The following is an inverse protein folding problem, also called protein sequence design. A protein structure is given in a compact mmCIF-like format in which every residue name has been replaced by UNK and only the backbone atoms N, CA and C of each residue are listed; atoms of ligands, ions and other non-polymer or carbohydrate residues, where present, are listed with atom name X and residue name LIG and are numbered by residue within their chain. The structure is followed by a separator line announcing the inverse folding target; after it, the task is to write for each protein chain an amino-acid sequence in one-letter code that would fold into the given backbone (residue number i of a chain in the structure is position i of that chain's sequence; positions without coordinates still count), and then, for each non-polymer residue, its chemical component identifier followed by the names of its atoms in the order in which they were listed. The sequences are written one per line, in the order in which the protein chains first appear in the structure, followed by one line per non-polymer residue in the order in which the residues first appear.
data_IF_819772340417
#
_entry.id   IF_819772340417
#
_cell.length_a   1.000
_cell.length_b   1.000
_cell.length_c   1.000
_cell.angle_alpha   90.00
_cell.angle_beta   90.00
_cell.angle_gamma   90.00
#
_symmetry.space_group_name_H-M   'P 1'
#
loop_
_entity.id
_entity.type
_entity.pdbx_description
1 polymer ?
#
# COMPACT_ATOMS: atom_id res chain seq x y z
N UNK A 1 -23.70 -12.89 -21.17
CA UNK A 1 -23.66 -11.81 -19.73
C UNK A 1 -22.27 -11.14 -20.03
N UNK A 2 -22.42 -9.96 -19.94
CA UNK A 2 -20.76 -8.99 -19.59
C UNK A 2 -20.13 -9.64 -18.42
N UNK A 3 -19.67 -10.09 -17.99
CA UNK A 3 -18.66 -10.02 -16.44
C UNK A 3 -18.37 -8.96 -16.27
N UNK A 4 -18.99 -8.77 -14.77
CA UNK A 4 -18.48 -7.87 -14.20
C UNK A 4 -17.45 -7.24 -13.86
N UNK A 5 -16.52 -6.18 -14.29
CA UNK A 5 -15.18 -5.76 -13.88
C UNK A 5 -15.14 -5.74 -12.84
N UNK A 6 -13.73 -6.48 -12.21
CA UNK A 6 -13.05 -6.90 -11.57
C UNK A 6 -11.82 -5.70 -10.91
N UNK A 7 -12.23 -5.56 -9.68
CA UNK A 7 -11.53 -4.08 -9.25
C UNK A 7 -10.50 -4.06 -8.65
N UNK A 8 -9.00 -3.70 -8.49
CA UNK A 8 -8.07 -3.30 -7.50
C UNK A 8 -8.23 -2.13 -7.02
N UNK A 9 -8.04 -1.12 -6.10
CA UNK A 9 -7.42 -0.14 -5.78
C UNK A 9 -6.58 -0.04 -4.70
N UNK A 10 -5.33 1.00 -4.99
CA UNK A 10 -4.07 1.08 -4.32
C UNK A 10 -4.27 2.18 -3.93
N UNK A 11 -4.29 2.95 -2.93
CA UNK A 11 -3.81 3.97 -1.91
C UNK A 11 -2.54 3.78 -1.72
N UNK A 12 -2.56 5.63 -2.06
CA UNK A 12 -0.39 5.98 -2.09
C UNK A 12 0.23 5.48 -2.99
N UNK A 13 0.08 5.64 -4.05
CA UNK A 13 0.38 5.71 -5.45
C UNK A 13 1.06 7.17 -5.86
N UNK A 14 2.33 6.99 -6.49
CA UNK A 14 3.19 8.50 -6.31
C UNK A 14 4.05 8.19 -8.18
N UNK A 15 5.26 8.03 -7.98
CA UNK A 15 5.90 8.08 -8.74
C UNK A 15 5.56 6.80 -9.89
N UNK A 16 6.30 6.76 -11.11
CA UNK A 16 5.68 5.93 -11.88
C UNK A 16 6.89 4.60 -11.40
N UNK A 17 8.22 4.75 -10.79
CA UNK A 17 8.99 3.83 -10.43
C UNK A 17 9.34 4.29 -8.95
N UNK A 18 7.63 4.06 -8.65
CA UNK A 18 7.14 3.74 -7.12
C UNK A 18 6.72 2.60 -6.68
N UNK A 19 6.83 1.95 -5.78
CA UNK A 19 5.96 0.43 -5.14
C UNK A 19 4.45 0.74 -5.97
N UNK A 20 3.85 1.69 -5.23
CA UNK A 20 2.26 1.94 -5.59
C UNK A 20 2.05 1.43 -7.22
N UNK A 21 2.98 2.37 -8.25
CA UNK A 21 2.72 1.97 -9.47
C UNK A 21 2.97 0.42 -9.84
N UNK A 22 4.53 -0.19 -9.60
CA UNK A 22 4.77 -1.31 -9.66
C UNK A 22 3.66 -2.51 -9.13
N UNK A 23 2.84 -1.85 -8.18
CA UNK A 23 1.55 -2.88 -7.90
C UNK A 23 0.85 -2.66 -8.83
N UNK A 24 0.28 -1.29 -8.44
CA UNK A 24 -0.77 -1.40 -10.27
C UNK A 24 -0.20 -1.88 -11.43
N UNK A 25 0.72 -1.91 -11.97
CA UNK A 25 1.26 -2.90 -13.40
C UNK A 25 1.17 -4.46 -13.61
N UNK A 26 1.62 -4.57 -11.70
CA UNK A 26 1.46 -6.40 -11.86
C UNK A 26 0.12 -6.37 -11.44
N UNK A 27 -1.28 -6.05 -10.63
CA UNK A 27 -2.18 -6.58 -10.88
C UNK A 27 -3.52 -5.83 -12.13
N UNK A 28 -2.88 -5.22 -13.09
CA UNK A 28 -3.40 -4.82 -14.18
C UNK A 28 -2.64 -5.98 -15.40
N UNK A 29 -1.64 -6.17 -15.19
CA UNK A 29 -1.16 -7.25 -15.69
C UNK A 29 -2.31 -8.75 -15.62
N UNK A 30 -2.44 -8.79 -14.25
CA UNK A 30 -3.50 -9.93 -13.84
C UNK A 30 -4.73 -9.80 -14.55
N UNK A 31 -5.01 -8.97 -15.25
CA UNK A 31 -6.80 -8.92 -15.65
C UNK A 31 -7.53 -7.85 -15.27
N UNK A 32 -7.20 -7.29 -14.08
CA UNK A 32 -7.46 -6.25 -13.28
C UNK A 32 -8.03 -4.64 -13.53
N UNK A 33 -9.02 -4.11 -13.51
CA UNK A 33 -9.21 -2.57 -13.83
C UNK A 33 -8.42 -2.31 -12.44
N UNK A 34 -7.50 -1.01 -12.55
CA UNK A 34 -7.05 -0.34 -11.27
C UNK A 34 -7.02 0.86 -11.37
N UNK A 35 -7.72 0.94 -9.85
CA UNK A 35 -7.79 2.11 -9.51
C UNK A 35 -6.85 2.56 -8.77
N UNK A 36 -6.13 3.63 -9.12
CA UNK A 36 -5.03 4.18 -7.76
C UNK A 36 -5.10 5.65 -7.81
N UNK A 37 -5.00 5.82 -6.64
CA UNK A 37 -5.20 7.19 -5.28
C UNK A 37 -3.87 7.56 -4.96
N UNK A 38 -4.00 8.90 -4.65
CA UNK A 38 -2.18 9.45 -4.20
C UNK A 38 -2.93 11.25 -4.36
N UNK A 39 -2.05 12.03 -3.81
CA UNK A 39 -2.21 13.41 -3.62
C UNK A 39 -1.87 14.02 -5.38
N UNK A 40 -0.96 13.37 -6.06
CA UNK A 40 -0.78 14.16 -7.00
C UNK A 40 -1.30 13.50 -8.20
N UNK A 41 -1.99 14.57 -8.74
CA UNK A 41 -2.92 14.06 -10.16
C UNK A 41 -1.40 14.15 -11.37
N UNK A 42 -0.97 14.61 -11.58
CA UNK A 42 -0.32 14.30 -12.59
C UNK A 42 0.70 13.21 -12.66
N UNK A 43 1.09 12.75 -11.04
CA UNK A 43 1.98 11.40 -11.09
C UNK A 43 0.75 10.00 -11.42
N UNK A 44 -0.13 10.58 -10.68
CA UNK A 44 -1.53 9.27 -10.87
C UNK A 44 -1.69 9.70 -12.67
N UNK A 45 -2.10 10.49 -12.94
CA UNK A 45 -2.20 10.18 -14.81
C UNK A 45 -0.85 9.53 -15.22
N UNK A 46 0.41 10.34 -15.11
CA UNK A 46 1.46 9.51 -15.67
C UNK A 46 1.56 7.85 -15.23
N UNK A 47 1.27 6.92 -14.14
CA UNK A 47 1.07 5.90 -14.31
C UNK A 47 -0.24 5.13 -14.34
N UNK A 48 -1.35 5.52 -14.94
CA UNK A 48 -2.24 5.43 -15.67
C UNK A 48 -1.70 5.22 -17.07
N UNK A 49 -1.34 6.08 -17.93
CA UNK A 49 -0.64 5.95 -19.08
C UNK A 49 -0.03 4.64 -19.33
N UNK A 50 1.00 4.91 -18.30
CA UNK A 50 1.60 3.84 -17.90
C UNK A 50 1.40 2.38 -18.37
N UNK A 51 0.41 2.00 -17.69
CA UNK A 51 -0.59 1.11 -17.84
C UNK A 51 -1.37 1.03 -18.67
N UNK A 52 -1.95 1.82 -19.24
CA UNK A 52 -2.76 1.78 -20.91
C UNK A 52 -1.78 1.62 -21.81
N UNK A 53 -0.43 2.11 -21.81
CA UNK A 53 0.56 1.67 -22.52
C UNK A 53 1.04 0.25 -22.66
N UNK A 54 0.50 -0.62 -21.86
CA UNK A 54 0.96 -2.14 -21.44
C UNK A 54 -0.51 -2.45 -22.17
N UNK A 55 -1.35 -2.08 -22.66
CA UNK A 55 -2.82 -2.65 -22.88
C UNK A 55 -3.44 -2.97 -21.51
N UNK A 56 -3.43 -2.49 -20.18
CA UNK A 56 -4.01 -3.04 -19.18
C UNK A 56 -5.16 -1.44 -18.86
N UNK A 57 -5.68 -1.84 -17.80
CA UNK A 57 -6.73 -1.13 -17.77
C UNK A 57 -6.62 -0.60 -16.00
N UNK A 58 -6.29 1.33 -16.08
CA UNK A 58 -6.04 1.71 -15.06
C UNK A 58 -7.23 3.27 -15.25
N UNK A 59 -7.14 3.53 -13.94
CA UNK A 59 -7.96 5.09 -13.37
C UNK A 59 -7.38 5.64 -12.26
N UNK A 60 -7.32 7.17 -12.35
CA UNK A 60 -6.44 8.08 -11.06
C UNK A 60 -7.78 8.36 -10.93
N UNK A 61 -7.95 8.40 -9.37
CA UNK A 61 -8.51 9.14 -8.49
C UNK A 61 -8.03 9.43 -7.60
N UNK A 62 -7.88 10.85 -7.49
CA UNK A 62 -6.82 11.61 -6.84
C UNK A 62 -7.60 11.91 -5.36
N UNK A 63 -6.91 11.69 -3.97
CA UNK A 63 -7.46 11.50 -2.82
C UNK A 63 -6.38 11.88 -1.64
N UNK A 64 -6.19 12.67 -0.79
CA UNK A 64 -5.66 12.13 0.22
C UNK A 64 -6.38 11.46 1.62
N UNK A 65 -5.73 10.00 1.96
CA UNK A 65 -6.10 8.93 2.76
C UNK A 65 -6.09 9.59 3.54
N UNK A 66 -5.78 10.68 4.84
CA UNK A 66 -6.02 11.51 5.84
C UNK A 66 -7.18 12.44 5.55
N UNK A 67 -7.99 12.04 4.55
CA UNK A 67 -9.39 13.05 4.25
C UNK A 67 -10.35 11.98 4.36
N UNK A 68 -11.38 11.82 4.87
CA UNK A 68 -12.57 11.07 4.99
C UNK A 68 -13.08 11.47 3.71
N UNK A 69 -13.65 12.72 3.30
CA UNK A 69 -14.04 13.09 2.71
C UNK A 69 -13.77 12.34 1.29
N UNK A 70 -12.02 12.71 1.05
CA UNK A 70 -11.90 11.81 -0.31
C UNK A 70 -11.79 10.30 -0.24
N UNK A 71 -11.00 9.49 0.86
CA UNK A 71 -11.47 8.02 0.81
C UNK A 71 -13.38 8.32 0.54
N UNK A 72 -14.35 8.18 0.96
CA UNK A 72 -15.56 8.57 0.70
C UNK A 72 -15.93 8.72 -1.12
N UNK A 73 -15.20 9.64 -1.30
CA UNK A 73 -15.61 10.02 -3.28
C UNK A 73 -14.96 8.78 -3.74
N UNK A 74 -13.12 8.22 -3.17
CA UNK A 74 -12.53 7.36 -4.05
C UNK A 74 -13.09 6.13 -3.56
N UNK A 75 -14.14 5.65 -2.79
CA UNK A 75 -14.56 4.09 -2.99
C UNK A 75 -16.32 4.42 -3.35
N UNK A 76 -16.23 5.61 -3.88
CA UNK A 76 -17.56 5.33 -4.68
C UNK A 76 -17.26 5.43 -6.02
N UNK A 77 -16.33 6.03 -6.58
CA UNK A 77 -15.86 5.96 -7.91
C UNK A 77 -15.74 4.48 -7.96
N UNK A 78 -14.65 3.94 -7.43
CA UNK A 78 -14.02 2.27 -7.25
C UNK A 78 -15.63 1.53 -7.62
N UNK A 79 -16.47 1.42 -7.09
CA UNK A 79 -17.77 0.77 -6.86
C UNK A 79 -18.53 1.27 -8.55
N UNK A 80 -18.10 2.08 -8.71
CA UNK A 80 -18.37 2.37 -10.14
C UNK A 80 -17.99 1.75 -11.18
N UNK A 81 -16.90 1.91 -11.04
CA UNK A 81 -15.85 0.60 -12.33
C UNK A 81 -15.65 -1.01 -11.65
N UNK A 82 -16.97 -1.89 -11.23
CA UNK A 82 -16.90 -2.78 -10.87
C UNK A 82 -17.20 -3.25 -9.32
N UNK A 83 -16.65 -5.01 -9.59
CA UNK A 83 -17.18 -5.49 -8.57
C UNK A 83 -15.48 -5.50 -7.66
N UNK A 84 -15.14 -4.80 -6.06
CA UNK A 84 -13.43 -4.41 -5.83
C UNK A 84 -13.56 -6.10 -5.49
N UNK A 85 -11.96 -6.41 -5.63
CA UNK A 85 -11.34 -7.71 -5.56
C UNK A 85 -10.11 -7.64 -4.70
N UNK A 86 -9.98 -6.62 -4.68
CA UNK A 86 -8.61 -6.08 -3.79
C UNK A 86 -7.99 -4.74 -3.33
N UNK A 87 -7.83 -4.62 -2.09
CA UNK A 87 -7.83 -3.48 -1.74
C UNK A 87 -6.03 -3.32 -1.08
N UNK A 88 -5.14 -2.27 -1.69
CA UNK A 88 -4.04 -1.98 -0.78
C UNK A 88 -3.93 -0.78 -0.40
N UNK A 89 -3.70 -0.62 1.28
CA UNK A 89 -3.16 0.48 1.49
C UNK A 89 -1.19 0.66 1.45
N UNK A 90 -0.95 1.59 0.67
CA UNK A 90 0.29 1.90 0.72
C UNK A 90 1.32 3.24 0.95
N UNK A 91 0.37 3.84 1.88
CA UNK A 91 0.57 4.67 2.06
C UNK A 91 1.29 4.66 3.13
N UNK A 92 2.75 5.68 2.63
CA UNK A 92 4.00 6.20 4.12
C UNK A 92 4.84 7.16 3.46
N UNK A 93 5.30 7.52 4.47
CA UNK A 93 6.27 8.71 4.48
C UNK A 93 6.89 8.11 6.08
N UNK A 94 8.27 8.07 5.42
CA UNK A 94 9.17 8.59 6.26
C UNK A 94 9.88 9.32 7.03
N UNK A 95 8.75 10.13 8.12
CA UNK A 95 9.19 11.20 8.55
C UNK A 95 10.76 10.79 9.37
N UNK A 96 11.55 11.63 9.26
CA UNK A 96 12.85 11.54 10.49
C UNK A 96 12.82 12.98 11.24
N UNK A 97 13.00 13.00 12.07
CA UNK A 97 13.31 14.57 13.16
C UNK A 97 13.74 13.53 14.70
N UNK A 98 14.52 14.33 14.69
CA UNK A 98 14.90 14.01 16.82
C UNK A 98 13.88 14.58 17.38
N UNK A 99 13.42 13.41 17.93
CA UNK A 99 12.81 13.15 18.88
C UNK A 99 12.14 14.19 19.86
N UNK A 100 13.40 14.80 20.42
CA UNK A 100 12.85 16.81 21.05
C UNK A 100 12.74 17.34 20.52
N UNK A 101 12.99 17.35 18.82
CA UNK A 101 12.64 18.85 18.20
C UNK A 101 11.42 17.90 17.14
N UNK A 102 10.58 16.79 17.41
CA UNK A 102 9.57 16.68 16.45
C UNK A 102 8.06 17.24 17.13
N UNK A 103 7.78 18.09 16.37
CA UNK A 103 6.47 18.86 16.51
C UNK A 103 5.29 17.87 16.42
N UNK A 104 4.67 18.28 17.71
CA UNK A 104 2.88 17.95 17.61
C UNK A 104 2.17 17.40 16.55
N UNK A 105 2.61 18.48 15.48
CA UNK A 105 1.30 18.69 14.11
C UNK A 105 2.36 17.87 13.29
N UNK A 106 3.60 17.79 13.35
CA UNK A 106 4.41 16.41 12.49
C UNK A 106 3.92 14.86 12.84
N UNK A 107 3.76 15.20 14.02
CA UNK A 107 4.00 13.85 14.42
C UNK A 107 2.33 13.19 14.39
N UNK A 108 1.00 14.33 14.54
CA UNK A 108 0.11 13.66 14.37
C UNK A 108 -0.46 14.18 12.31
N UNK A 109 0.16 14.43 11.77
CA UNK A 109 0.17 15.31 10.27
C UNK A 109 1.18 13.11 9.45
N UNK A 110 1.75 12.57 10.22
CA UNK A 110 2.27 11.52 10.44
C UNK A 110 1.28 10.38 10.41
N UNK A 111 0.66 10.56 11.58
CA UNK A 111 -0.54 9.41 12.48
C UNK A 111 -1.02 9.30 11.34
N UNK A 112 -1.86 10.81 11.36
CA UNK A 112 -3.00 10.66 10.21
C UNK A 112 -3.18 10.29 8.58
N UNK A 113 -2.05 10.45 8.34
CA UNK A 113 -1.59 9.92 7.02
C UNK A 113 -1.11 8.32 6.72
N UNK A 114 -1.08 7.57 7.99
CA UNK A 114 -0.57 6.22 8.18
C UNK A 114 -1.70 5.63 8.73
N UNK A 115 -1.67 5.56 9.93
CA UNK A 115 -2.70 5.14 11.07
C UNK A 115 -4.21 5.18 10.86
N UNK A 116 -4.57 6.23 10.44
CA UNK A 116 -6.24 6.67 10.49
C UNK A 116 -6.39 6.93 9.00
N UNK A 117 -5.79 7.31 8.19
CA UNK A 117 -5.93 7.28 6.76
C UNK A 117 -6.32 5.27 5.89
N UNK A 118 -5.21 4.69 7.12
CA UNK A 118 -5.06 3.10 6.84
C UNK A 118 -6.40 2.68 7.51
N UNK A 119 -7.11 3.06 8.57
CA UNK A 119 -8.09 2.47 9.00
C UNK A 119 -9.49 3.30 8.26
N UNK A 120 -9.50 4.47 7.29
CA UNK A 120 -10.41 4.88 6.91
C UNK A 120 -10.76 4.21 5.23
N UNK A 121 -9.42 4.03 4.79
CA UNK A 121 -9.62 3.19 3.87
C UNK A 121 -9.88 1.50 3.80
N UNK A 122 -9.58 1.00 4.86
CA UNK A 122 -10.05 -0.30 5.45
C UNK A 122 -11.00 -0.46 5.74
N UNK A 123 -11.87 0.30 6.13
CA UNK A 123 -13.70 0.71 6.74
C UNK A 123 -13.88 0.52 4.94
N UNK A 124 -14.30 1.46 4.53
CA UNK A 124 -14.66 1.34 3.17
C UNK A 124 -14.54 0.10 1.99
N UNK A 125 -13.25 0.12 2.33
CA UNK A 125 -12.74 -1.35 1.74
C UNK A 125 -13.37 -2.24 1.91
N UNK A 126 -13.39 -2.67 2.99
CA UNK A 126 -13.80 -3.97 3.49
C UNK A 126 -15.82 -3.83 3.11
N UNK A 127 -16.29 -2.82 3.39
CA UNK A 127 -17.49 -2.80 3.42
C UNK A 127 -17.64 -3.21 1.79
N UNK A 128 -17.10 -2.63 0.66
CA UNK A 128 -17.37 -2.64 -0.54
C UNK A 128 -16.52 -4.50 -0.98
N UNK A 129 -15.57 -5.12 -0.57
CA UNK A 129 -15.09 -6.34 -0.48
C UNK A 129 -16.35 -7.27 -0.06
N UNK A 130 -16.96 -6.76 1.13
CA UNK A 130 -18.79 -7.80 1.76
C UNK A 130 -19.04 -7.91 0.68
N UNK A 131 -19.51 -6.53 0.31
CA UNK A 131 -20.58 -6.95 -0.87
C UNK A 131 -20.28 -7.42 -2.29
N UNK A 132 -18.98 -7.56 -2.63
CA UNK A 132 -18.50 -8.68 -3.32
C UNK A 132 -18.39 -9.88 -2.71
N UNK A 133 -18.58 -10.95 -1.93
CA UNK A 133 -18.45 -11.91 -1.58
C UNK A 133 -17.52 -11.94 -1.16
N UNK A 134 -16.45 -11.57 -0.47
CA UNK A 134 -15.33 -11.21 0.04
C UNK A 134 -14.06 -10.68 -1.19
N UNK A 135 -12.74 -10.87 -0.75
CA UNK A 135 -11.49 -10.28 -1.49
C UNK A 135 -10.46 -9.83 -0.51
N UNK A 136 -9.46 -9.27 -0.64
CA UNK A 136 -8.16 -9.38 -0.14
C UNK A 136 -7.95 -7.98 0.30
N UNK A 137 -7.20 -7.62 1.11
CA UNK A 137 -6.85 -6.21 1.62
C UNK A 137 -5.65 -6.51 2.77
N UNK A 138 -4.91 -5.51 1.62
CA UNK A 138 -3.36 -5.56 2.19
C UNK A 138 -2.98 -3.94 2.91
N UNK A 139 -1.61 -4.04 3.86
CA UNK A 139 -1.53 -3.21 4.49
C UNK A 139 0.17 -3.02 4.28
N UNK A 140 0.33 -2.15 3.58
CA UNK A 140 2.18 -1.84 3.24
C UNK A 140 2.93 -1.06 5.08
N UNK A 141 3.53 -2.43 5.43
CA UNK A 141 4.30 -2.01 6.62
C UNK A 141 5.39 -1.60 6.18
N UNK A 142 6.48 -1.35 7.37
CA UNK A 142 7.95 -1.21 7.12
C UNK A 142 8.77 -1.75 8.26
N UNK A 143 10.29 -1.88 8.55
CA UNK A 143 11.19 -1.99 9.56
C UNK A 143 9.76 -1.18 11.11
N UNK A 144 9.67 -0.30 11.04
CA UNK A 144 9.24 0.38 11.62
C UNK A 144 7.67 0.18 12.47
N UNK A 145 7.18 -0.86 11.45
CA UNK A 145 5.87 -2.06 12.19
C UNK A 145 6.16 -2.52 13.62
N UNK A 146 7.67 -3.30 13.56
CA UNK A 146 7.99 -3.82 14.12
C UNK A 146 8.47 -3.43 15.14
N UNK A 147 9.43 -2.46 15.05
CA UNK A 147 10.84 -1.59 15.76
C UNK A 147 10.74 -0.17 15.49
N UNK A 148 10.94 0.81 16.43
CA UNK A 148 11.61 2.02 16.46
C UNK A 148 12.81 2.41 16.31
N UNK A 149 13.14 3.10 15.80
CA UNK A 149 14.47 3.75 15.70
C UNK A 149 15.03 5.01 15.21
N UNK A 150 15.77 5.37 15.90
CA UNK A 150 16.24 7.37 16.06
C UNK A 150 16.43 7.58 14.56
N UNK A 151 16.20 8.54 13.71
CA UNK A 151 15.03 9.38 14.28
C UNK A 151 13.72 9.11 14.15
N UNK A 152 13.14 8.27 13.82
CA UNK A 152 11.76 7.96 12.78
C UNK A 152 10.43 7.48 14.13
N UNK A 153 10.58 8.67 15.29
CA UNK A 153 9.73 8.56 16.51
C UNK A 153 8.07 8.21 15.82
N UNK A 154 7.84 9.36 14.95
CA UNK A 154 6.45 9.52 14.47
C UNK A 154 5.92 8.43 13.39
N UNK A 155 6.70 8.27 12.10
CA UNK A 155 6.48 7.49 11.46
C UNK A 155 6.81 5.82 12.08
N UNK A 156 7.18 5.35 13.30
CA UNK A 156 7.15 4.20 14.21
C UNK A 156 6.07 4.06 14.20
N UNK A 157 5.74 5.36 15.73
CA UNK A 157 4.45 5.00 16.12
C UNK A 157 3.40 4.93 14.86
N UNK A 158 3.34 5.49 13.97
CA UNK A 158 2.24 5.39 12.71
C UNK A 158 2.41 4.04 11.87
N UNK A 159 3.18 3.63 11.81
CA UNK A 159 2.91 2.13 11.31
C UNK A 159 2.70 0.83 11.90
N UNK A 160 3.69 1.09 13.36
CA UNK A 160 3.12 0.30 14.84
C UNK A 160 1.36 0.14 14.53
N UNK A 161 0.99 1.53 14.70
CA UNK A 161 -0.91 1.63 14.64
C UNK A 161 -1.01 0.51 13.25
N UNK A 162 -0.66 1.16 12.27
CA UNK A 162 -0.74 0.58 10.76
C UNK A 162 -1.66 -1.11 11.51
N UNK A 163 -0.08 -1.83 11.85
CA UNK A 163 0.15 -3.37 11.92
C UNK A 163 -1.08 -3.64 13.02
N UNK A 164 -1.09 -2.87 14.29
CA UNK A 164 -2.40 -3.15 15.31
C UNK A 164 -3.68 -3.56 14.45
N UNK A 165 -3.84 -2.59 13.23
CA UNK A 165 -4.98 -2.17 12.63
C UNK A 165 -5.15 -3.39 11.92
N UNK A 166 -4.02 -3.68 11.25
CA UNK A 166 -4.55 -5.18 9.91
C UNK A 166 -4.69 -6.09 11.11
N UNK A 167 -3.79 -6.53 12.19
CA UNK A 167 -4.12 -7.39 13.21
C UNK A 167 -5.95 -7.90 13.20
N UNK A 168 -6.37 -6.35 13.29
CA UNK A 168 -7.95 -6.08 14.04
C UNK A 168 -8.61 -6.92 13.15
N UNK A 169 -8.25 -6.26 11.73
CA UNK A 169 -9.57 -6.33 10.48
C UNK A 169 -8.93 -8.07 10.04
N UNK A 170 -8.10 -8.47 10.04
CA UNK A 170 -7.87 -9.59 9.82
C UNK A 170 -8.52 -10.70 10.48
N UNK A 171 -8.81 -10.82 11.73
CA UNK A 171 -9.63 -11.24 13.38
C UNK A 171 -11.26 -11.44 12.93
N UNK A 172 -11.93 -9.71 12.89
CA UNK A 172 -13.09 -9.79 12.52
C UNK A 172 -13.52 -10.12 11.04
N UNK A 173 -12.61 -10.07 10.16
CA UNK A 173 -13.62 -10.13 8.79
C UNK A 173 -12.67 -11.12 8.16
N UNK A 174 -11.63 -12.02 8.48
CA UNK A 174 -11.27 -13.05 8.02
C UNK A 174 -12.15 -14.39 7.83
N UNK A 175 -13.32 -14.85 8.88
CA UNK A 175 -14.41 -15.24 9.13
C UNK A 175 -15.57 -14.87 8.02
N UNK A 176 -15.52 -13.73 7.56
CA UNK A 176 -16.10 -13.37 6.40
C UNK A 176 -15.43 -13.18 4.71
N UNK A 177 -15.07 -14.01 4.86
CA UNK A 177 -14.21 -14.55 3.83
C UNK A 177 -13.22 -12.83 2.82
N UNK A 178 -13.11 -11.80 4.02
CA UNK A 178 -12.08 -10.80 3.87
C UNK A 178 -10.71 -11.27 4.12
N UNK A 179 -9.33 -11.57 2.82
CA UNK A 179 -7.83 -12.10 3.26
C UNK A 179 -7.81 -10.51 3.76
N UNK A 180 -6.82 -10.43 5.06
CA UNK A 180 -6.47 -9.36 5.56
C UNK A 180 -4.79 -9.78 5.95
N UNK A 181 -3.91 -9.02 4.98
CA UNK A 181 -2.53 -9.46 5.20
C UNK A 181 -2.04 -7.94 5.77
N UNK A 182 -0.51 -7.98 6.23
CA UNK A 182 0.20 -6.69 6.75
C UNK A 182 1.75 -7.41 5.76
N UNK A 183 2.29 -6.63 5.16
CA UNK A 183 3.11 -6.94 4.49
C UNK A 183 4.44 -5.63 5.00
N UNK A 184 5.64 -6.53 5.65
CA UNK A 184 6.74 -5.63 6.46
C UNK A 184 7.98 -5.54 5.45
N UNK A 185 7.66 -4.34 4.93
CA UNK A 185 8.91 -4.14 3.96
C UNK A 185 10.54 -3.75 4.82
N UNK A 186 11.08 -4.64 5.27
CA UNK A 186 12.37 -4.78 5.85
C UNK A 186 13.58 -4.23 5.24
N UNK A 187 13.73 -2.84 4.65
CA UNK A 187 14.85 -2.80 4.03
C UNK A 187 14.80 -1.42 2.86
N UNK A 188 15.54 -1.02 2.37
CA UNK A 188 15.84 -0.15 1.33
C UNK A 188 14.71 -0.75 -0.20
N UNK A 189 13.98 0.31 -0.53
CA UNK A 189 13.25 -0.28 -1.66
C UNK A 189 13.65 0.52 -2.80
N UNK A 190 14.38 -0.44 -3.72
CA UNK A 190 14.88 0.52 -5.20
C UNK A 190 14.48 1.25 -5.84
N UNK A 191 13.63 2.10 -5.70
CA UNK A 191 12.75 3.40 -5.94
C UNK A 191 12.82 4.62 -6.37
N UNK A 192 11.80 5.34 -7.48
CA UNK A 192 12.54 6.60 -7.32
C UNK A 192 12.54 7.54 -6.21
N UNK A 193 11.90 7.10 -4.96
CA UNK A 193 11.84 8.09 -3.88
C UNK A 193 13.92 7.73 -3.37
N UNK A 194 14.34 6.76 -2.83
CA UNK A 194 15.76 6.48 -2.44
C UNK A 194 16.42 6.72 -3.68
N UNK A 195 16.07 6.61 -5.08
CA UNK A 195 17.03 7.39 -5.99
C UNK A 195 17.34 8.68 -6.19
N UNK A 196 16.43 9.61 -6.09
CA UNK A 196 16.37 10.74 -5.71
C UNK A 196 16.73 11.51 -4.69
N UNK A 197 17.12 11.10 -3.48
CA UNK A 197 17.20 11.69 -1.89
C UNK A 197 18.32 10.70 -1.26
N UNK A 198 18.68 9.97 -1.59
CA UNK A 198 19.50 8.93 -1.01
C UNK A 198 20.14 7.88 -1.62
N UNK A 199 20.52 8.36 -3.11
CA UNK A 199 21.65 7.31 -4.14
C UNK A 199 22.85 7.26 -3.45
N UNK A 200 23.20 7.27 -2.74
CA UNK A 200 24.50 6.77 -2.23
C UNK A 200 23.84 5.69 -0.51
N UNK A 201 23.04 5.32 -0.82
CA UNK A 201 22.35 4.61 0.09
C UNK A 201 22.55 3.30 -0.55
N UNK A 202 22.01 3.52 -1.78
CA UNK A 202 21.87 2.19 -3.00
C UNK A 202 22.94 2.00 -3.15
N UNK A 203 23.91 2.70 -3.44
CA UNK A 203 25.50 2.37 -3.49
C UNK A 203 26.13 1.06 -2.51
N UNK A 204 26.03 2.07 -1.29
CA UNK A 204 26.54 1.41 0.45
C UNK A 204 25.85 0.18 -0.02
N UNK A 205 24.97 -0.60 -0.39
CA UNK A 205 23.84 -1.60 -0.07
C UNK A 205 24.61 -2.79 -1.24
N UNK A 206 24.87 -1.77 -2.36
CA UNK A 206 25.49 -2.28 -3.47
C UNK A 206 24.47 -3.50 -4.10
N UNK A 207 25.20 -3.99 -4.96
CA UNK A 207 24.38 -5.22 -5.58
C UNK A 207 22.80 -6.09 -4.74
N UNK A 208 21.68 -6.10 -5.36
CA UNK A 208 20.84 -7.13 -4.24
C UNK A 208 20.63 -6.32 -3.31
N UNK A 209 21.56 -5.40 -2.68
CA UNK A 209 21.27 -5.01 -0.79
C UNK A 209 19.81 -4.27 -0.99
N UNK A 210 18.99 -3.71 -1.97
CA UNK A 210 17.85 -3.14 -1.71
C UNK A 210 17.06 -3.73 -2.41
N UNK A 211 15.43 -4.06 -2.30
CA UNK A 211 14.22 -5.00 -2.40
C UNK A 211 14.32 -3.98 -4.40
N UNK A 212 13.51 -5.02 -4.97
CA UNK A 212 13.08 -4.46 -5.94
C UNK A 212 11.73 -4.51 -6.45
N UNK A 213 11.19 -3.10 -6.77
CA UNK A 213 9.75 -2.79 -6.81
C UNK A 213 8.74 -4.08 -7.07
N UNK A 214 9.30 -4.71 -8.42
CA UNK A 214 8.69 -5.83 -8.67
C UNK A 214 8.75 -7.15 -8.21
N UNK A 215 9.37 -7.25 -7.09
CA UNK A 215 9.38 -8.43 -6.41
C UNK A 215 8.79 -8.27 -5.21
N UNK A 216 8.88 -7.28 -4.62
CA UNK A 216 7.89 -6.48 -3.80
C UNK A 216 6.20 -6.92 -4.67
N UNK A 217 5.84 -6.27 -5.60
CA UNK A 217 4.69 -6.53 -6.12
C UNK A 217 4.18 -7.76 -6.91
N UNK A 218 5.40 -8.79 -6.79
CA UNK A 218 4.76 -10.22 -6.77
C UNK A 218 4.19 -10.94 -5.40
N UNK A 219 5.03 -10.74 -4.79
CA UNK A 219 4.67 -11.31 -3.34
C UNK A 219 3.33 -10.58 -2.40
N UNK A 220 2.70 -9.43 -2.87
CA UNK A 220 1.34 -8.89 -2.94
C UNK A 220 0.47 -9.86 -4.04
N UNK A 221 0.85 -10.19 -5.02
CA UNK A 221 0.00 -11.03 -5.85
C UNK A 221 0.02 -12.33 -5.02
N UNK A 222 1.49 -12.47 -4.51
CA UNK A 222 1.31 -13.79 -4.16
C UNK A 222 -0.05 -13.94 -2.73
N UNK A 223 0.12 -13.45 -1.90
CA UNK A 223 -0.70 -12.93 -0.88
C UNK A 223 -2.54 -13.31 -1.90
N UNK A 224 -2.70 -12.28 -2.61
CA UNK A 224 -3.94 -12.06 -3.33
C UNK A 224 -4.56 -13.49 -3.82
N UNK A 225 -3.38 -14.52 -4.33
CA UNK A 225 -3.66 -15.83 -4.53
C UNK A 225 -3.63 -16.77 -3.86
N UNK A 226 -3.34 -16.99 -2.58
CA UNK A 226 -3.92 -17.70 -1.48
C UNK A 226 -5.24 -18.33 -1.47
N UNK A 227 -5.40 -20.10 -1.35
CA UNK A 227 -6.13 -20.43 -0.84
C UNK A 227 -6.54 -20.15 0.41
N UNK A 228 -7.77 -20.31 1.02
CA UNK A 228 -8.54 -19.61 2.14
C UNK A 228 -8.07 -20.48 3.04
N UNK A 229 -7.57 -21.90 2.77
CA UNK A 229 -6.99 -22.83 4.07
C UNK A 229 -5.47 -22.46 4.31
N UNK A 230 -5.15 -21.29 3.69
CA UNK A 230 -3.45 -20.94 4.15
C UNK A 230 -3.21 -19.34 3.51
N UNK A 231 -3.82 -18.92 4.48
CA UNK A 231 -3.94 -17.39 4.56
C UNK A 231 -2.61 -16.83 5.16
N UNK A 232 -1.85 -15.98 4.53
CA UNK A 232 -0.76 -15.20 5.74
C UNK A 232 -1.25 -13.79 6.07
N UNK A 233 -1.39 -13.86 7.23
CA UNK A 233 -1.73 -12.37 8.00
C UNK A 233 -0.29 -11.58 8.12
N UNK A 234 0.49 -11.88 8.09
CA UNK A 234 1.82 -10.57 7.70
C UNK A 234 3.24 -11.58 7.49
N UNK A 235 3.50 -10.58 6.37
CA UNK A 235 4.46 -11.72 5.43
C UNK A 235 5.81 -10.41 5.88
N UNK A 236 7.32 -10.79 5.79
CA UNK A 236 8.13 -10.11 5.74
C UNK A 236 9.26 -10.35 4.56
N UNK A 237 9.49 -9.11 4.32
CA UNK A 237 10.17 -9.08 2.91
C UNK A 237 11.29 -8.16 3.28
N UNK A 238 12.88 -8.67 2.71
CA UNK A 238 13.99 -7.74 3.06
C UNK A 238 14.84 -8.65 2.14
N UNK A 239 15.63 -7.75 1.95
CA UNK A 239 17.42 -8.17 1.01
C UNK A 239 17.98 -9.45 1.52
N UNK A 240 18.73 -9.91 1.50
CA UNK A 240 19.44 -11.31 2.07
C UNK A 240 20.63 -10.45 2.72
N UNK A 241 20.91 -9.09 2.30
CA UNK A 241 21.71 -8.63 3.09
C UNK A 241 21.45 -7.81 4.43
N UNK A 242 20.28 -7.70 4.19
CA UNK A 242 19.44 -6.86 5.36
C UNK A 242 19.59 -7.74 7.01
N UNK A 243 20.18 -7.26 7.84
CA UNK A 243 20.56 -7.12 9.33
C UNK A 243 19.20 -7.15 10.06
N UNK A 244 19.24 -8.58 11.01
CA UNK A 244 17.60 -8.27 11.76
C UNK A 244 18.04 -7.47 13.03
#
# INVERSE_FOLDING_TARGET
MSSTAEVVWINGVGAVEGLGAALARRFAKGGYTVAVSGRSPDKLKAVVESIQAQNGNAVALPADAGSEADILAAIKAVRGLGQLRVAIFNVGNSVSSPSLELSADLFEQTWRASTLGGFLFARESTRALLESGGGTLLFTGATASLRGKPPFAAFAAAKAGLRSLSQSFAREFGPQNVHVAHVVIDGSINGERVRSHAPQRLEQLGAEGALQLEDIAEAYWYLHSQPRSAWTQELDLRPFKESF
#
